data_IF_118730569458
#
_entry.id   IF_118730569458
#
_cell.length_a   1.000
_cell.length_b   1.000
_cell.length_c   1.000
_cell.angle_alpha   90.00
_cell.angle_beta   90.00
_cell.angle_gamma   90.00
#
_symmetry.space_group_name_H-M   'P 1'
#
loop_
_entity.id
_entity.type
_entity.pdbx_description
1 polymer ?
#
# COMPACT_ATOMS: atom_id res chain seq x y z
N UNK A 1 10.79 -12.72 -8.36
CA UNK A 1 10.32 -11.53 -8.98
C UNK A 1 12.16 -10.61 -8.96
N UNK A 2 12.06 -10.44 -7.75
CA UNK A 2 13.87 -9.99 -7.42
C UNK A 2 15.18 -10.62 -8.45
N UNK A 3 14.75 -11.74 -8.62
CA UNK A 3 15.90 -12.38 -9.39
C UNK A 3 16.05 -11.75 -10.70
N UNK A 4 15.17 -11.48 -11.74
CA UNK A 4 15.35 -10.58 -12.66
C UNK A 4 15.48 -9.39 -12.56
N UNK A 5 15.62 -8.83 -11.77
CA UNK A 5 16.07 -7.20 -11.64
C UNK A 5 17.92 -6.95 -11.16
N UNK A 6 17.96 -8.04 -10.55
CA UNK A 6 19.56 -8.24 -10.25
C UNK A 6 20.32 -8.66 -11.02
N UNK A 7 19.80 -9.17 -12.05
CA UNK A 7 20.23 -9.99 -13.20
C UNK A 7 20.67 -8.78 -14.20
N UNK A 8 20.09 -7.86 -14.53
CA UNK A 8 20.07 -6.93 -15.25
C UNK A 8 20.40 -5.78 -15.18
N UNK A 9 20.43 -5.34 -14.38
CA UNK A 9 20.72 -4.16 -13.64
C UNK A 9 22.37 -3.92 -12.48
N UNK A 10 23.38 -4.72 -12.43
CA UNK A 10 24.18 -5.10 -10.94
C UNK A 10 24.17 -3.41 -10.17
N UNK A 11 23.55 -2.29 -10.33
CA UNK A 11 24.27 -1.14 -10.20
C UNK A 11 22.83 -1.20 -8.90
N UNK A 12 21.85 -1.63 -8.65
CA UNK A 12 20.92 -1.18 -8.07
C UNK A 12 21.02 -1.74 -6.43
N UNK A 13 21.07 -0.72 -5.59
CA UNK A 13 21.27 -0.62 -3.87
C UNK A 13 20.53 -1.58 -3.47
N UNK A 14 19.08 -1.15 -3.63
CA UNK A 14 17.84 -1.36 -3.20
C UNK A 14 16.49 -1.35 -4.45
N UNK A 15 15.82 -2.35 -3.34
CA UNK A 15 14.38 -2.06 -4.49
C UNK A 15 13.34 -2.01 -3.09
N UNK A 16 12.27 -0.90 -3.15
CA UNK A 16 11.76 -0.76 -2.30
C UNK A 16 9.86 -0.78 -3.32
N UNK A 17 9.50 -2.03 -3.06
CA UNK A 17 8.24 -2.02 -3.29
C UNK A 17 7.13 -1.58 -2.49
N UNK A 18 6.36 -0.38 -3.31
CA UNK A 18 5.06 0.15 -3.14
C UNK A 18 3.94 -0.25 -3.27
N UNK A 19 3.14 -0.59 -2.47
CA UNK A 19 1.08 -0.86 -2.96
C UNK A 19 0.35 0.02 -2.17
N UNK A 20 -0.50 0.87 -3.77
CA UNK A 20 -1.26 1.50 -3.25
C UNK A 20 -2.68 0.83 -3.44
N UNK A 21 -3.65 0.68 -1.93
CA UNK A 21 -4.51 0.26 -2.23
C UNK A 21 -5.78 1.81 -2.11
N UNK A 22 -6.95 1.15 -2.70
CA UNK A 22 -7.82 2.25 -2.72
C UNK A 22 -9.16 1.76 -1.57
N UNK A 23 -9.10 2.55 -0.88
CA UNK A 23 -10.27 2.41 0.57
C UNK A 23 -11.26 2.65 0.47
N UNK A 24 -11.94 2.92 -0.52
CA UNK A 24 -13.39 2.96 -0.82
C UNK A 24 -13.67 1.87 -1.92
N UNK A 25 -12.49 0.81 -2.19
CA UNK A 25 -12.81 -0.39 -3.00
C UNK A 25 -12.04 -1.37 -2.49
N UNK A 26 -11.64 -1.34 -1.29
CA UNK A 26 -10.53 -2.30 -0.59
C UNK A 26 -11.65 -3.52 -0.51
N UNK A 27 -12.92 -3.55 0.42
CA UNK A 27 -13.66 -4.79 1.07
C UNK A 27 -14.00 -5.48 -0.44
N UNK A 28 -14.78 -5.13 -1.28
CA UNK A 28 -15.36 -5.44 -2.56
C UNK A 28 -14.29 -5.90 -3.79
N UNK A 29 -12.94 -5.42 -3.56
CA UNK A 29 -11.94 -5.76 -3.99
C UNK A 29 -11.43 -7.03 -3.53
N UNK A 30 -11.10 -7.57 -2.19
CA UNK A 30 -10.57 -8.18 -1.33
C UNK A 30 -11.62 -9.32 -1.33
N UNK A 31 -13.33 -9.53 -1.46
CA UNK A 31 -14.22 -10.16 -1.93
C UNK A 31 -14.14 -10.96 -3.28
N UNK A 32 -13.62 -10.29 -4.36
CA UNK A 32 -13.71 -10.73 -5.49
C UNK A 32 -12.17 -11.23 -6.18
N UNK A 33 -11.25 -10.43 -5.40
CA UNK A 33 -9.38 -11.29 -5.69
C UNK A 33 -8.76 -10.99 -4.72
N UNK A 34 -8.80 -12.05 -3.74
CA UNK A 34 -8.56 -11.71 -2.46
C UNK A 34 -6.84 -12.34 -2.31
N UNK A 35 -6.67 -13.53 -3.47
CA UNK A 35 -5.27 -14.20 -3.58
C UNK A 35 -4.09 -12.84 -4.25
N UNK A 36 -4.65 -12.14 -5.30
CA UNK A 36 -4.40 -11.54 -5.53
C UNK A 36 -3.54 -10.51 -4.81
N UNK A 37 -4.67 -9.87 -4.09
CA UNK A 37 -4.50 -8.26 -2.93
C UNK A 37 -3.93 -8.49 -1.84
N UNK A 38 -3.66 -10.20 -1.34
CA UNK A 38 -2.80 -10.15 -0.34
C UNK A 38 -1.75 -10.77 -0.95
N UNK A 39 -1.35 -10.70 -1.91
CA UNK A 39 0.40 -11.17 -2.22
C UNK A 39 1.57 -9.97 -2.91
N UNK A 40 0.08 -8.86 -3.03
CA UNK A 40 0.35 -7.05 -3.17
C UNK A 40 0.85 -6.65 -1.91
N UNK A 41 0.32 -6.79 -0.54
CA UNK A 41 -0.01 -6.51 0.51
C UNK A 41 1.36 -7.07 1.04
N UNK A 42 1.64 -8.61 1.14
CA UNK A 42 2.56 -8.97 1.50
C UNK A 42 3.78 -8.68 1.35
N UNK A 43 4.03 -8.25 -0.19
CA UNK A 43 5.41 -8.16 -0.76
C UNK A 43 5.93 -6.48 -0.82
N UNK A 44 4.24 -5.51 -0.10
CA UNK A 44 5.45 -4.57 -0.44
C UNK A 44 6.09 -4.10 0.74
N UNK A 45 7.23 -2.86 1.11
CA UNK A 45 7.71 -2.73 2.37
C UNK A 45 6.74 -1.30 2.83
N UNK A 46 5.76 -0.87 1.88
CA UNK A 46 4.67 0.03 2.27
C UNK A 46 3.47 -0.02 1.45
N UNK A 47 2.43 0.19 2.23
CA UNK A 47 1.12 0.26 1.46
C UNK A 47 0.84 1.49 2.26
N UNK A 48 -0.11 1.91 0.92
CA UNK A 48 -0.77 3.63 1.19
C UNK A 48 -2.30 3.37 0.54
N UNK A 49 -2.85 3.22 1.81
CA UNK A 49 -4.25 3.58 2.24
C UNK A 49 -4.44 4.88 1.70
N UNK A 50 -5.32 5.15 0.03
CA UNK A 50 -5.45 6.14 -0.85
C UNK A 50 -7.18 6.53 -0.80
N UNK A 51 -7.50 7.30 -1.24
CA UNK A 51 -9.04 8.16 -1.53
C UNK A 51 -9.95 7.78 0.09
N UNK A 52 -9.05 8.22 1.05
CA UNK A 52 -9.34 8.43 2.20
C UNK A 52 -10.44 9.12 2.29
N UNK A 53 -10.73 10.21 1.35
CA UNK A 53 -12.32 11.22 1.61
C UNK A 53 -13.12 10.75 1.21
N UNK A 54 -13.18 9.34 0.62
CA UNK A 54 -14.22 8.78 0.03
C UNK A 54 -14.64 7.91 1.16
N UNK A 55 -14.18 7.69 2.30
CA UNK A 55 -14.46 6.63 3.25
C UNK A 55 -14.70 7.34 4.71
N UNK A 56 -15.54 6.61 5.31
CA UNK A 56 -15.54 7.08 6.80
C UNK A 56 -14.79 6.71 7.77
N UNK A 57 -14.20 7.24 9.05
CA UNK A 57 -12.93 6.91 9.78
C UNK A 57 -13.51 5.18 10.19
N UNK A 58 -14.34 4.62 10.46
CA UNK A 58 -14.71 3.48 10.71
C UNK A 58 -13.75 2.59 9.38
N UNK A 59 -14.28 2.86 8.47
CA UNK A 59 -14.24 2.35 7.04
C UNK A 59 -12.44 2.22 6.86
N UNK A 60 -12.38 3.20 7.45
CA UNK A 60 -10.78 3.81 7.23
C UNK A 60 -9.43 2.58 7.88
N UNK A 61 -10.29 2.41 9.26
CA UNK A 61 -9.30 1.98 10.37
C UNK A 61 -10.00 0.17 9.87
N UNK A 62 -10.59 -0.06 9.49
CA UNK A 62 -11.23 -1.22 8.92
C UNK A 62 -10.36 -2.25 8.17
N UNK A 63 -9.82 -1.24 6.78
CA UNK A 63 -9.10 -1.33 6.18
C UNK A 63 -7.66 -1.03 6.83
N UNK A 64 -7.11 -0.08 7.29
CA UNK A 64 -5.76 -0.40 7.94
C UNK A 64 -5.32 -1.51 8.60
N UNK A 65 -6.16 -2.03 9.77
CA UNK A 65 -6.31 -3.23 10.51
C UNK A 65 -6.00 -4.45 9.44
N UNK A 66 -6.75 -4.49 8.38
CA UNK A 66 -6.87 -5.32 7.37
C UNK A 66 -5.61 -6.09 6.85
N UNK A 67 -4.69 -4.40 6.68
CA UNK A 67 -3.13 -4.03 5.64
C UNK A 67 -2.57 -4.86 6.83
N UNK A 68 -2.68 -4.43 7.99
CA UNK A 68 -1.85 -4.56 9.28
C UNK A 68 -1.60 -5.94 9.33
N UNK A 69 -2.87 -6.52 9.69
CA UNK A 69 -3.16 -8.30 9.81
C UNK A 69 -2.10 -8.86 8.45
N UNK A 70 -2.68 -8.72 7.35
CA UNK A 70 -2.09 -9.18 6.48
C UNK A 70 -0.35 -9.12 5.94
N UNK A 71 0.19 -7.92 6.67
CA UNK A 71 1.65 -7.57 6.59
C UNK A 71 2.07 -6.60 7.87
N UNK A 72 2.44 -7.06 8.84
CA UNK A 72 2.43 -6.36 10.19
C UNK A 72 4.29 -5.56 9.46
N UNK A 73 4.64 -6.01 9.14
CA UNK A 73 6.34 -5.44 8.64
C UNK A 73 6.07 -4.23 7.81
N UNK A 74 4.88 -3.77 6.88
CA UNK A 74 4.56 -3.04 6.33
C UNK A 74 4.76 -1.65 6.82
N UNK A 75 5.05 -0.62 5.82
CA UNK A 75 4.95 0.97 6.40
C UNK A 75 3.38 1.16 5.88
N UNK A 76 2.39 1.47 6.67
CA UNK A 76 1.11 2.14 6.26
C UNK A 76 1.07 3.45 6.53
N UNK A 77 0.71 3.97 5.29
CA UNK A 77 0.40 5.53 5.31
C UNK A 77 -1.22 5.98 4.88
N UNK A 78 -1.81 6.65 4.65
CA UNK A 78 -3.14 7.25 4.43
C UNK A 78 -3.02 8.53 4.04
N UNK A 79 -3.33 8.48 2.85
CA UNK A 79 -3.63 9.66 1.61
C UNK A 79 -5.02 9.87 1.02
N UNK A 80 -5.49 11.53 0.61
CA UNK A 80 -5.74 11.30 -0.39
C UNK A 80 -5.05 12.49 -1.18
N UNK A 81 -4.77 11.71 -2.39
CA UNK A 81 -4.54 12.23 -3.58
C UNK A 81 -5.20 13.04 -4.06
N UNK A 82 -6.14 13.14 -4.15
CA UNK A 82 -7.45 14.51 -4.70
C UNK A 82 -7.17 15.40 -3.77
N UNK A 83 -7.90 15.46 -2.67
CA UNK A 83 -7.24 16.71 -1.88
C UNK A 83 -6.24 17.08 -1.21
N UNK A 84 -5.08 16.10 -1.65
CA UNK A 84 -3.92 16.51 -1.36
C UNK A 84 -3.27 15.97 0.64
N UNK A 85 -4.33 15.62 1.14
CA UNK A 85 -4.09 15.21 2.55
C UNK A 85 -2.74 14.00 2.69
N UNK A 86 -2.26 14.26 3.63
CA UNK A 86 -1.24 13.63 4.01
C UNK A 86 0.10 13.15 2.95
N UNK A 87 0.06 13.97 1.59
CA UNK A 87 0.93 13.43 0.56
C UNK A 87 1.85 13.86 1.01
N UNK A 88 2.14 15.22 1.54
CA UNK A 88 4.01 16.05 1.58
C UNK A 88 4.48 14.71 2.72
N UNK A 89 3.58 15.07 3.81
CA UNK A 89 4.45 13.44 4.72
C UNK A 89 4.57 12.27 4.48
N UNK A 90 3.78 11.78 3.27
CA UNK A 90 4.11 10.59 3.04
C UNK A 90 5.28 10.50 1.55
N UNK A 91 5.19 11.74 0.75
CA UNK A 91 6.57 11.70 -0.01
C UNK A 91 7.51 12.15 1.00
N UNK A 92 8.32 12.61 1.73
CA UNK A 92 9.01 12.79 2.76
C UNK A 92 9.77 11.90 3.23
N UNK A 93 8.76 10.81 3.20
CA UNK A 93 9.10 9.23 3.98
C UNK A 93 9.17 8.40 2.93
N UNK A 94 8.99 8.62 1.79
CA UNK A 94 10.28 7.98 0.49
C UNK A 94 11.25 8.18 -0.24
N UNK A 95 11.91 9.50 0.45
CA UNK A 95 13.28 10.21 0.47
C UNK A 95 14.34 9.47 1.38
#
# INVERSE_FOLDING_TARGET
MLTNVNKYQPKVESIKILTLVDAFRFEMLMEVIEPLLTAQIKAAHTVVVNKIDQVQNKTLESVIQSVECLNPEAKVSTVSAEVGTNLNSFLDDLS
#
